data_IF_029393379357
#
_entry.id   IF_029393379357
#
_cell.length_a   1.000
_cell.length_b   1.000
_cell.length_c   1.000
_cell.angle_alpha   90.00
_cell.angle_beta   90.00
_cell.angle_gamma   90.00
#
_symmetry.space_group_name_H-M   'P 1'
#
loop_
_entity.id
_entity.type
_entity.pdbx_description
1 polymer ?
#
# COMPACT_ATOMS: atom_id res chain seq x y z
N UNK A 1 14.79 20.29 12.49
CA UNK A 1 14.30 19.81 11.62
C UNK A 1 15.44 20.27 10.25
N UNK A 2 16.40 19.53 9.86
CA UNK A 2 16.55 19.99 8.29
C UNK A 2 15.80 19.36 7.17
N UNK A 3 15.98 19.90 6.07
CA UNK A 3 15.03 19.58 4.87
C UNK A 3 14.69 18.43 4.98
N UNK A 4 15.86 17.47 4.64
CA UNK A 4 16.28 16.76 4.46
C UNK A 4 15.82 15.48 5.48
N UNK A 5 16.09 15.93 6.70
CA UNK A 5 15.61 15.08 8.32
C UNK A 5 13.56 14.87 7.83
N UNK A 6 13.09 16.04 7.38
CA UNK A 6 11.67 15.89 6.73
C UNK A 6 11.53 15.57 6.07
N UNK A 7 12.27 15.24 4.60
CA UNK A 7 11.54 14.36 3.58
C UNK A 7 12.15 12.59 4.12
N UNK A 8 12.61 12.69 4.70
CA UNK A 8 12.94 11.35 5.22
C UNK A 8 11.93 10.85 6.00
N UNK A 9 11.55 11.37 7.19
CA UNK A 9 10.70 11.53 8.10
C UNK A 9 9.32 11.20 7.31
N UNK A 10 8.98 12.06 6.06
CA UNK A 10 7.71 11.72 5.62
C UNK A 10 7.36 10.55 4.63
N UNK A 11 8.97 10.44 4.24
CA UNK A 11 8.83 9.29 3.28
C UNK A 11 8.31 7.94 3.93
N UNK A 12 8.92 7.75 5.49
CA UNK A 12 8.77 6.48 6.27
C UNK A 12 7.68 6.93 6.71
N UNK A 13 7.20 7.55 6.89
CA UNK A 13 5.67 8.01 7.89
C UNK A 13 4.83 7.24 6.46
N UNK A 14 4.83 7.42 5.02
CA UNK A 14 4.29 7.25 3.72
C UNK A 14 4.14 6.08 3.72
N UNK A 15 5.29 5.76 3.71
CA UNK A 15 5.54 3.91 3.11
C UNK A 15 4.82 3.03 4.95
N UNK A 16 5.04 3.53 5.83
CA UNK A 16 4.10 2.73 6.64
C UNK A 16 2.24 2.91 6.86
N UNK A 17 1.76 4.18 6.32
CA UNK A 17 0.38 4.03 6.37
C UNK A 17 0.11 3.15 4.99
N UNK A 18 1.11 3.54 3.78
CA UNK A 18 0.91 2.28 2.68
C UNK A 18 0.66 0.62 3.21
N UNK A 19 1.70 0.62 4.18
CA UNK A 19 1.51 -0.99 4.72
C UNK A 19 0.40 -0.92 5.22
N UNK A 20 -0.02 -0.28 6.39
CA UNK A 20 -1.71 -0.33 6.84
C UNK A 20 -2.90 -0.48 5.89
N UNK A 21 -2.31 0.34 5.25
CA UNK A 21 -3.31 0.16 4.07
C UNK A 21 -3.93 -0.67 3.14
N UNK A 22 -2.52 -1.67 2.92
CA UNK A 22 -2.40 -2.81 2.51
C UNK A 22 -3.12 -3.67 3.03
N UNK A 23 -2.73 -3.80 4.34
CA UNK A 23 -3.03 -4.84 4.90
C UNK A 23 -4.62 -4.48 5.61
N UNK A 24 -5.14 -3.20 5.99
CA UNK A 24 -6.50 -3.48 5.82
C UNK A 24 -7.07 -3.81 4.73
N UNK A 25 -6.98 -3.50 3.41
CA UNK A 25 -7.64 -3.85 1.99
C UNK A 25 -7.37 -5.17 1.98
N UNK A 26 -6.22 -6.24 2.23
CA UNK A 26 -5.98 -7.61 2.37
C UNK A 26 -7.31 -8.41 3.25
N UNK A 27 -7.12 -7.81 4.18
CA UNK A 27 -8.47 -8.09 5.67
C UNK A 27 -9.89 -8.46 4.79
N UNK A 28 -9.94 -6.89 4.75
CA UNK A 28 -11.24 -6.33 3.84
C UNK A 28 -11.51 -7.58 2.81
N UNK A 29 -11.15 -7.65 1.70
CA UNK A 29 -11.01 -8.42 0.50
C UNK A 29 -11.67 -9.82 1.20
N UNK A 30 -10.57 -10.41 1.99
CA UNK A 30 -10.76 -11.60 2.72
C UNK A 30 -12.56 -11.82 3.20
N UNK A 31 -13.04 -10.88 4.22
CA UNK A 31 -14.02 -10.78 4.52
C UNK A 31 -15.24 -10.68 3.44
N UNK A 32 -15.03 -9.61 2.54
CA UNK A 32 -16.06 -9.44 1.49
C UNK A 32 -15.79 -11.37 0.27
N UNK A 33 -15.18 -11.69 0.11
CA UNK A 33 -15.30 -13.30 -0.14
C UNK A 33 -15.81 -14.38 0.87
N UNK A 34 -15.75 -14.01 2.12
CA UNK A 34 -16.88 -15.16 2.87
C UNK A 34 -18.10 -14.52 2.79
N UNK A 35 -18.26 -13.23 2.88
CA UNK A 35 -19.81 -12.67 2.47
C UNK A 35 -20.47 -12.79 1.15
N UNK A 36 -19.69 -13.42 0.10
CA UNK A 36 -20.09 -14.04 -0.93
C UNK A 36 -20.04 -15.16 -0.94
N UNK A 37 -19.69 -16.50 -0.23
CA UNK A 37 -19.84 -17.14 -0.50
C UNK A 37 -20.92 -17.93 0.35
N UNK A 38 -21.24 -16.78 1.54
CA UNK A 38 -22.16 -17.19 3.04
C UNK A 38 -23.84 -16.64 2.09
N UNK A 39 -23.33 -15.95 1.25
CA UNK A 39 -24.63 -15.66 0.57
C UNK A 39 -24.64 -16.15 -0.63
N UNK A 40 -24.11 -16.93 -1.37
CA UNK A 40 -24.44 -18.03 -2.48
C UNK A 40 -24.44 -19.13 -2.16
N UNK A 41 -24.66 -18.80 -0.64
CA UNK A 41 -25.16 -20.59 -0.34
C UNK A 41 -26.78 -20.66 -0.34
N UNK A 42 -27.68 -19.54 0.15
CA UNK A 42 -28.74 -19.11 0.06
C UNK A 42 -29.93 -19.18 -1.14
N UNK A 43 -30.38 -19.96 -1.24
CA UNK A 43 -31.57 -20.04 -2.78
C UNK A 43 -32.65 -18.74 -3.29
N UNK A 44 -32.25 -17.75 -2.26
CA UNK A 44 -33.11 -16.15 -2.53
C UNK A 44 -32.56 -15.64 -3.62
N UNK A 45 -33.29 -15.19 -4.16
CA UNK A 45 -32.56 -14.56 -5.66
C UNK A 45 -32.06 -13.17 -5.14
N UNK A 46 -32.83 -12.49 -3.93
CA UNK A 46 -32.37 -11.22 -3.73
C UNK A 46 -30.88 -11.31 -2.89
N UNK A 47 -30.59 -12.76 -2.31
CA UNK A 47 -28.83 -12.36 -2.05
C UNK A 47 -28.28 -12.89 -2.64
N UNK A 48 -28.51 -13.28 -4.00
CA UNK A 48 -27.04 -13.38 -5.25
C UNK A 48 -27.02 -12.03 -5.52
N UNK A 49 -27.62 -11.43 -5.81
CA UNK A 49 -27.34 -10.10 -6.42
C UNK A 49 -26.21 -9.22 -5.06
N UNK A 50 -26.47 -9.37 -3.59
CA UNK A 50 -25.62 -8.80 -3.28
C UNK A 50 -24.76 -9.39 -2.88
N UNK A 51 -24.77 -11.00 -3.34
CA UNK A 51 -23.21 -11.31 -3.73
C UNK A 51 -22.49 -11.09 -4.32
N UNK A 52 -23.12 -10.87 -5.82
CA UNK A 52 -22.32 -10.30 -6.91
C UNK A 52 -21.51 -8.65 -6.68
N UNK A 53 -22.26 -8.54 -5.44
CA UNK A 53 -21.82 -6.75 -5.28
C UNK A 53 -20.09 -6.98 -4.20
N UNK A 54 -20.11 -8.10 -3.19
CA UNK A 54 -19.68 -8.88 -2.41
C UNK A 54 -18.27 -9.28 -3.18
N UNK A 55 -18.46 -9.78 -4.25
CA UNK A 55 -17.52 -10.38 -4.62
C UNK A 55 -16.63 -9.30 -5.58
N UNK A 56 -17.14 -8.22 -6.12
CA UNK A 56 -16.64 -7.27 -6.71
C UNK A 56 -15.91 -6.15 -5.78
N UNK A 57 -16.57 -5.83 -4.45
CA UNK A 57 -15.89 -5.22 -3.42
C UNK A 57 -14.26 -6.06 -3.23
N UNK A 58 -14.59 -7.60 -2.98
CA UNK A 58 -13.45 -8.25 -2.69
C UNK A 58 -12.25 -7.85 -3.74
N UNK A 59 -12.99 -7.94 -5.17
CA UNK A 59 -11.97 -7.54 -6.38
C UNK A 59 -11.51 -6.34 -6.30
N UNK A 60 -12.03 -5.30 -5.98
CA UNK A 60 -11.24 -3.83 -5.57
C UNK A 60 -10.38 -3.89 -4.93
N UNK A 61 -10.75 -4.52 -3.53
CA UNK A 61 -10.13 -4.52 -2.54
C UNK A 61 -8.98 -4.90 -2.70
N UNK A 62 -8.55 -5.97 -3.35
CA UNK A 62 -7.69 -6.99 -3.75
C UNK A 62 -6.89 -6.12 -4.74
N UNK A 63 -7.44 -5.12 -6.01
CA UNK A 63 -6.44 -4.02 -6.22
C UNK A 63 -6.13 -3.07 -5.58
N UNK A 64 -6.58 -2.55 -4.63
CA UNK A 64 -6.53 -1.83 -3.62
C UNK A 64 -5.10 -1.87 -2.94
N UNK A 65 -4.96 -3.55 -2.49
CA UNK A 65 -3.88 -3.94 -2.12
C UNK A 65 -2.76 -3.80 -2.50
N UNK A 66 -2.86 -4.32 -3.94
CA UNK A 66 -1.80 -4.40 -4.68
C UNK A 66 -1.21 -3.25 -5.46
N UNK A 67 -1.85 -2.04 -5.55
CA UNK A 67 -1.68 -0.33 -5.41
C UNK A 67 -0.80 0.09 -4.62
N UNK A 68 -1.67 -0.31 -2.95
CA UNK A 68 -0.47 -0.02 -1.67
C UNK A 68 1.12 -0.49 -2.02
N UNK A 69 0.92 -2.20 -2.40
CA UNK A 69 2.28 -2.47 -2.66
C UNK A 69 2.95 -2.13 -3.29
N UNK A 70 2.59 -1.47 -4.53
CA UNK A 70 3.33 -1.29 -5.65
C UNK A 70 4.15 0.48 -5.18
N UNK A 71 2.98 1.16 -4.12
CA UNK A 71 3.43 2.49 -3.92
C UNK A 71 4.40 2.66 -2.84
N UNK A 72 4.59 1.25 -1.75
CA UNK A 72 5.61 1.39 -0.84
C UNK A 72 6.95 1.07 -1.52
N UNK A 73 6.65 -0.24 -2.79
CA UNK A 73 7.87 -0.61 -3.13
C UNK A 73 8.88 0.64 -3.63
N UNK A 74 7.98 1.80 -4.71
CA UNK A 74 8.59 2.96 -5.01
C UNK A 74 8.73 3.55 -4.03
N UNK A 75 8.14 4.26 -3.09
CA UNK A 75 8.86 4.89 -1.46
C UNK A 75 10.03 4.43 -1.43
N UNK A 76 10.21 2.52 -1.14
CA UNK A 76 11.52 2.10 -0.88
C UNK A 76 13.27 2.80 -1.91
N UNK A 77 12.15 3.05 -3.07
CA UNK A 77 13.17 3.01 -4.29
C UNK A 77 13.77 4.39 -4.17
N UNK A 78 12.77 5.21 -4.09
CA UNK A 78 12.88 6.72 -3.46
C UNK A 78 14.00 7.27 -2.37
N UNK A 79 13.98 6.77 -1.59
CA UNK A 79 14.66 6.62 0.26
C UNK A 79 16.21 5.92 -0.25
N UNK A 80 16.10 4.72 -0.94
CA UNK A 80 17.29 4.38 -1.28
C UNK A 80 18.29 5.24 -2.43
N UNK A 81 17.73 6.72 -3.30
CA UNK A 81 17.95 6.62 -3.97
C UNK A 81 18.52 8.56 -3.90
N UNK A 82 17.81 8.72 -2.30
CA UNK A 82 18.18 9.82 -1.79
C UNK A 82 19.34 9.64 -0.85
N UNK A 83 19.48 8.50 -0.18
CA UNK A 83 20.62 7.81 0.09
C UNK A 83 21.90 8.02 -0.85
N UNK A 84 21.80 7.80 -1.62
CA UNK A 84 22.44 7.44 -2.42
C UNK A 84 23.42 8.74 -3.43
N UNK A 85 22.43 9.95 -3.13
CA UNK A 85 22.80 11.29 -3.63
C UNK A 85 23.49 11.85 -2.31
N UNK A 86 23.28 11.88 -1.07
CA UNK A 86 23.51 12.04 0.31
C UNK A 86 25.32 11.78 -0.06
N UNK A 87 25.30 10.61 0.12
CA UNK A 87 26.70 9.64 -0.01
C UNK A 87 27.51 10.29 -0.84
N UNK A 88 27.24 10.60 -2.23
CA UNK A 88 27.87 11.28 -3.24
C UNK A 88 28.10 12.90 -3.36
N UNK A 89 27.07 13.75 -2.26
CA UNK A 89 27.53 14.98 -1.74
C UNK A 89 28.54 15.33 -1.12
N UNK A 90 28.73 14.52 0.05
CA UNK A 90 29.63 14.54 1.22
C UNK A 90 30.77 13.81 0.72
N UNK A 91 31.11 12.65 -0.36
CA UNK A 91 32.38 12.29 -0.75
C UNK A 91 32.68 13.52 -1.25
N UNK A 92 32.68 14.59 -2.64
CA UNK A 92 32.98 15.21 -2.92
C UNK A 92 33.33 16.58 -2.12
N UNK A 93 32.54 16.72 -0.98
CA UNK A 93 32.86 17.78 0.15
C UNK A 93 34.20 17.48 0.97
N UNK A 94 34.95 16.11 0.78
CA UNK A 94 36.05 15.94 1.72
C UNK A 94 37.16 16.04 0.43
N UNK A 95 37.03 15.61 -0.27
CA UNK A 95 38.18 15.90 -1.77
C UNK A 95 38.58 17.48 -1.73
N UNK A 96 37.42 18.74 -1.35
CA UNK A 96 38.13 20.01 -1.91
C UNK A 96 39.04 20.01 -0.81
N UNK A 97 38.85 19.61 0.31
CA UNK A 97 40.28 20.21 1.66
C UNK A 97 41.30 19.26 1.88
#
# INVERSE_FOLDING_TARGET
>A
MSHEQKLEHTLTYLHSELNRLETMAGTMASIEQEHFKKLTNYDHRELNDIAVEEKTAARQLGSMKQMCLSMAQRINELKNEWHHEESRENHNHVEIH
#
